data_IF_008470355143
#
_entry.id   IF_008470355143
#
_cell.length_a   1.000
_cell.length_b   1.000
_cell.length_c   1.000
_cell.angle_alpha   90.00
_cell.angle_beta   90.00
_cell.angle_gamma   90.00
#
_symmetry.space_group_name_H-M   'P 1'
#
loop_
_entity.id
_entity.type
_entity.pdbx_description
1 polymer ?
#
# COMPACT_ATOMS: atom_id res chain seq x y z
N UNK A 1 17.96 29.42 -1.24
CA UNK A 1 16.94 28.20 -1.40
C UNK A 1 16.74 27.40 -0.77
N UNK A 2 15.85 27.40 0.48
CA UNK A 2 15.34 26.79 1.48
C UNK A 2 14.67 25.33 0.56
N UNK A 3 15.66 23.68 0.52
CA UNK A 3 14.93 22.98 -0.18
C UNK A 3 13.88 22.91 0.92
N UNK A 4 12.37 22.73 -0.18
CA UNK A 4 11.27 22.06 0.76
C UNK A 4 11.33 20.55 1.06
N UNK A 5 11.62 20.08 2.04
CA UNK A 5 11.90 18.58 2.47
C UNK A 5 10.25 18.72 2.35
N UNK A 6 10.20 17.62 1.85
CA UNK A 6 8.65 16.96 0.83
C UNK A 6 8.69 15.29 1.57
N UNK A 7 7.45 14.81 2.33
CA UNK A 7 7.35 14.02 3.20
C UNK A 7 6.45 13.08 1.77
N UNK A 8 6.98 11.36 2.44
CA UNK A 8 6.15 10.12 1.75
C UNK A 8 6.03 9.27 2.57
N UNK A 9 4.43 9.00 2.04
CA UNK A 9 3.71 8.47 3.12
C UNK A 9 3.98 6.79 2.66
N UNK A 10 3.63 5.43 3.37
CA UNK A 10 4.25 4.07 3.60
C UNK A 10 2.48 3.29 4.31
N UNK A 11 1.84 3.04 3.91
CA UNK A 11 1.19 2.31 4.13
C UNK A 11 1.19 1.00 4.30
N UNK A 12 1.02 0.08 5.16
CA UNK A 12 1.82 -1.23 5.52
C UNK A 12 2.79 -1.26 5.74
N UNK A 13 3.62 -0.55 6.41
CA UNK A 13 5.03 -0.12 6.73
C UNK A 13 5.82 -1.17 7.68
N UNK A 14 5.35 -2.04 8.46
CA UNK A 14 5.58 -3.23 9.11
C UNK A 14 6.06 -4.28 8.22
N UNK A 15 5.35 -3.98 6.87
CA UNK A 15 5.53 -5.25 6.19
C UNK A 15 6.42 -5.36 5.32
N UNK A 16 7.15 -6.78 4.73
CA UNK A 16 8.28 -7.18 4.51
C UNK A 16 8.39 -6.03 3.07
N UNK A 17 7.65 -5.26 1.88
CA UNK A 17 8.00 -4.48 1.23
C UNK A 17 7.75 -3.28 1.81
N UNK A 18 6.88 -2.57 2.69
CA UNK A 18 6.92 -1.83 3.30
C UNK A 18 8.37 -1.03 4.10
N UNK A 19 8.36 -2.31 4.68
CA UNK A 19 9.69 -1.73 5.57
C UNK A 19 10.93 -1.73 5.22
N UNK A 20 11.30 -2.92 3.99
CA UNK A 20 12.26 -2.29 2.83
C UNK A 20 12.33 -1.11 2.06
N UNK A 21 10.92 -0.48 1.98
CA UNK A 21 10.84 0.98 1.09
C UNK A 21 11.43 1.87 2.15
N UNK A 22 10.74 1.45 3.60
CA UNK A 22 11.25 2.48 4.44
C UNK A 22 12.41 3.02 4.74
N UNK A 23 13.10 1.92 4.65
CA UNK A 23 14.65 2.04 5.15
C UNK A 23 15.39 2.95 3.88
N UNK A 24 15.24 2.07 2.78
CA UNK A 24 15.92 2.50 1.29
C UNK A 24 15.88 4.03 1.26
N UNK A 25 14.42 4.96 1.54
CA UNK A 25 13.95 6.05 1.28
C UNK A 25 15.00 6.69 2.68
N UNK A 26 14.76 6.64 3.53
CA UNK A 26 15.47 7.37 4.74
C UNK A 26 16.87 6.74 4.56
N UNK A 27 17.70 5.82 3.89
CA UNK A 27 19.09 5.67 3.52
C UNK A 27 19.32 6.92 2.86
N UNK A 28 18.30 6.71 1.44
CA UNK A 28 18.19 8.05 0.70
C UNK A 28 18.00 9.66 0.51
N UNK A 29 17.96 9.87 2.23
CA UNK A 29 17.67 10.98 2.46
C UNK A 29 16.50 11.59 2.36
N UNK A 30 15.50 10.84 2.48
CA UNK A 30 14.75 11.08 1.93
C UNK A 30 13.16 11.21 3.83
N UNK A 31 12.47 12.00 3.72
CA UNK A 31 11.40 12.05 4.94
C UNK A 31 10.52 11.26 4.42
N UNK A 32 10.07 10.24 5.73
CA UNK A 32 8.81 9.48 5.70
C UNK A 32 8.03 9.36 6.57
N UNK A 33 6.43 9.15 6.57
CA UNK A 33 5.54 9.03 7.31
C UNK A 33 5.19 7.70 7.38
N UNK A 34 5.21 6.45 8.64
CA UNK A 34 4.95 5.11 8.11
C UNK A 34 3.87 5.18 8.99
N UNK A 35 2.62 4.21 8.11
CA UNK A 35 1.16 3.85 8.29
C UNK A 35 1.30 2.09 8.62
N UNK A 36 0.64 1.61 10.10
CA UNK A 36 0.61 0.07 10.20
C UNK A 36 -1.10 0.43 11.28
N UNK A 37 -0.76 -0.67 11.67
CA UNK A 37 -2.04 -1.49 12.23
C UNK A 37 -1.58 -2.01 13.79
N UNK A 38 -0.44 -2.58 13.99
CA UNK A 38 0.52 -3.34 14.92
C UNK A 38 0.97 -2.15 15.34
N UNK A 39 0.79 -1.62 16.62
CA UNK A 39 1.19 -0.53 17.12
C UNK A 39 2.75 -1.02 17.78
N UNK A 40 3.21 -1.94 18.13
CA UNK A 40 4.46 -2.80 18.53
C UNK A 40 5.60 -2.50 17.09
N UNK A 41 5.05 -3.11 16.09
CA UNK A 41 5.69 -3.24 14.83
C UNK A 41 6.30 -1.91 13.73
N UNK A 42 4.93 -1.45 14.20
CA UNK A 42 5.30 0.36 13.66
C UNK A 42 6.20 1.25 14.57
N UNK A 43 5.89 1.24 15.93
CA UNK A 43 6.77 1.78 16.97
C UNK A 43 8.30 1.50 16.44
N UNK A 44 8.28 0.69 16.80
CA UNK A 44 9.86 0.00 16.90
C UNK A 44 10.31 0.03 15.79
N UNK A 45 9.91 0.14 14.38
CA UNK A 45 10.58 0.47 12.84
C UNK A 45 10.27 1.79 12.73
N UNK A 46 9.21 2.98 13.13
CA UNK A 46 9.70 4.25 13.41
C UNK A 46 10.98 4.74 14.34
N UNK A 47 10.74 4.15 15.41
CA UNK A 47 12.24 4.37 16.19
C UNK A 47 13.81 4.07 15.99
N UNK A 48 13.32 2.95 15.15
CA UNK A 48 14.57 2.22 14.87
C UNK A 48 15.12 3.25 13.08
N UNK A 49 14.29 4.10 12.36
CA UNK A 49 14.47 4.52 11.19
C UNK A 49 14.40 6.44 11.80
N UNK A 50 13.75 6.61 13.07
CA UNK A 50 14.02 8.29 13.22
C UNK A 50 12.85 8.97 12.52
N UNK A 51 11.59 7.93 12.38
CA UNK A 51 10.93 8.44 11.42
C UNK A 51 9.46 8.83 11.96
N UNK A 52 8.70 9.71 12.00
CA UNK A 52 7.03 9.45 12.45
C UNK A 52 5.84 8.74 11.77
N UNK A 53 4.73 8.30 12.30
CA UNK A 53 4.46 7.14 12.47
C UNK A 53 2.57 7.15 12.62
N UNK A 54 1.89 6.58 12.09
CA UNK A 54 0.65 6.81 12.65
C UNK A 54 0.01 5.09 12.57
N UNK A 55 -0.98 4.86 13.88
CA UNK A 55 -1.52 3.14 13.98
C UNK A 55 -2.62 3.57 13.30
N UNK A 56 -3.24 3.21 12.88
CA UNK A 56 -4.95 2.55 12.27
C UNK A 56 -4.67 1.42 11.73
N UNK A 57 -5.92 0.76 11.46
CA UNK A 57 -6.29 -0.30 10.84
C UNK A 57 -7.10 0.50 9.40
N UNK A 58 -6.83 0.43 8.19
CA UNK A 58 -7.76 1.11 6.86
C UNK A 58 -8.70 0.21 7.04
N UNK A 59 -9.34 -0.48 7.27
CA UNK A 59 -10.83 -0.65 7.59
C UNK A 59 -11.79 -0.66 8.49
N UNK A 60 -10.60 1.27 9.29
CA UNK A 60 -11.50 1.35 10.14
C UNK A 60 -12.20 2.96 9.81
N UNK A 61 -13.29 2.80 9.73
CA UNK A 61 -13.86 4.42 9.48
C UNK A 61 -13.19 5.72 9.50
N UNK A 62 -12.54 6.78 9.06
CA UNK A 62 -11.64 7.92 9.14
C UNK A 62 -10.37 7.57 9.57
N UNK A 63 -10.05 6.32 8.71
CA UNK A 63 -8.59 6.43 8.97
C UNK A 63 -7.94 7.40 8.13
N UNK A 64 -8.08 7.29 6.67
CA UNK A 64 -7.42 8.49 6.30
C UNK A 64 -7.37 9.74 7.02
N UNK A 65 -8.42 10.70 7.56
CA UNK A 65 -8.13 11.32 8.12
C UNK A 65 -7.42 11.46 9.40
N UNK A 66 -7.36 10.60 9.94
CA UNK A 66 -6.49 10.03 11.34
C UNK A 66 -4.84 10.15 10.74
N UNK A 67 -4.75 9.66 9.67
CA UNK A 67 -3.15 10.00 9.09
C UNK A 67 -2.90 11.26 8.65
N UNK A 68 -4.30 11.81 8.23
CA UNK A 68 -3.85 13.70 7.59
C UNK A 68 -3.81 14.48 8.53
N UNK A 69 -4.48 13.78 10.05
CA UNK A 69 -4.29 14.46 11.15
C UNK A 69 -2.77 14.65 12.13
N UNK A 70 -2.47 13.40 11.81
CA UNK A 70 -1.09 12.92 12.40
C UNK A 70 0.33 13.73 11.78
N UNK A 71 -0.18 13.76 10.41
CA UNK A 71 0.68 14.61 9.34
C UNK A 71 0.89 16.02 9.66
N UNK A 72 -0.35 16.62 9.69
CA UNK A 72 -0.78 18.04 9.39
C UNK A 72 -0.49 18.54 8.27
N UNK A 73 -0.21 19.56 8.07
CA UNK A 73 0.20 20.55 6.67
C UNK A 73 1.50 20.08 6.21
N UNK A 74 1.59 19.09 6.08
CA UNK A 74 3.01 19.13 5.76
C UNK A 74 3.13 18.45 4.11
N UNK A 75 4.27 18.57 3.47
CA UNK A 75 3.93 19.10 1.75
C UNK A 75 4.46 17.23 1.82
N UNK A 76 3.36 16.31 0.96
CA UNK A 76 3.64 15.77 0.58
C UNK A 76 3.64 15.03 -0.81
N UNK A 77 4.91 14.24 -1.35
CA UNK A 77 5.21 13.83 -2.62
C UNK A 77 5.42 12.63 -3.05
N UNK A 78 4.61 12.05 -1.67
CA UNK A 78 4.83 10.28 -2.51
C UNK A 78 3.55 9.47 -1.02
N UNK A 79 3.02 8.70 -2.32
CA UNK A 79 2.53 7.41 -1.31
C UNK A 79 2.31 5.91 -2.01
N UNK A 80 3.02 5.30 -0.96
CA UNK A 80 2.95 3.59 -1.25
C UNK A 80 2.38 3.42 -0.46
N UNK A 81 1.20 1.98 -1.36
CA UNK A 81 -0.08 1.63 -0.49
C UNK A 81 0.66 0.12 -0.48
N UNK A 82 1.14 0.01 0.43
CA UNK A 82 1.97 -2.13 1.01
C UNK A 82 1.29 -2.68 1.31
N UNK A 83 -0.39 -2.31 1.23
CA UNK A 83 -1.37 -3.14 2.40
C UNK A 83 -2.02 -4.35 1.58
N UNK A 84 -2.13 -5.36 1.57
CA UNK A 84 -2.67 -6.51 0.75
C UNK A 84 -2.94 -8.13 2.07
N UNK A 85 -3.72 -9.17 1.23
CA UNK A 85 -3.57 -9.97 1.60
C UNK A 85 -3.78 -11.24 0.91
N UNK A 86 -2.67 -12.51 1.13
CA UNK A 86 -3.19 -13.77 0.16
C UNK A 86 -4.23 -14.42 0.99
N UNK A 87 -5.25 -14.72 0.32
CA UNK A 87 -6.28 -15.74 0.98
C UNK A 87 -7.14 -16.63 -0.36
N UNK A 88 -5.93 -17.67 -0.18
CA UNK A 88 -6.24 -18.43 -1.47
C UNK A 88 -6.97 -20.09 -0.50
N UNK A 89 -7.91 -20.11 -1.73
CA UNK A 89 -8.89 -21.30 -1.95
C UNK A 89 -9.71 -21.56 -3.01
N UNK A 90 -10.40 -22.75 -3.25
CA UNK A 90 -11.13 -23.20 -4.17
C UNK A 90 -12.10 -22.56 -4.06
N UNK A 91 -13.05 -21.87 -5.47
CA UNK A 91 -13.51 -21.20 -5.46
C UNK A 91 -15.18 -21.65 -5.40
N UNK A 92 -15.24 -22.72 -5.03
CA UNK A 92 -16.08 -23.31 -4.58
C UNK A 92 -16.51 -23.51 -2.89
N UNK A 93 -15.28 -22.70 -2.52
CA UNK A 93 -15.13 -22.57 -0.78
C UNK A 93 -15.67 -21.19 -0.28
N UNK A 94 -15.04 -20.36 -1.59
CA UNK A 94 -15.40 -18.63 -1.31
C UNK A 94 -16.51 -18.33 -0.73
N UNK A 95 -17.10 -17.22 0.07
CA UNK A 95 -17.99 -16.91 0.46
C UNK A 95 -17.82 -14.94 -0.01
N UNK A 96 -19.31 -14.55 -0.39
CA UNK A 96 -19.03 -13.24 -0.47
C UNK A 96 -18.41 -12.34 -0.25
N UNK A 97 -18.36 -12.35 1.73
CA UNK A 97 -17.75 -11.29 2.38
C UNK A 97 -16.02 -12.05 2.14
N UNK A 98 -15.84 -12.72 1.69
CA UNK A 98 -14.19 -13.04 1.23
C UNK A 98 -13.91 -12.29 0.21
N UNK A 99 -14.83 -11.95 -0.91
CA UNK A 99 -14.51 -10.90 -1.93
C UNK A 99 -14.41 -9.20 -1.37
N UNK A 100 -15.69 -9.48 -0.60
CA UNK A 100 -15.88 -8.07 0.08
C UNK A 100 -14.78 -7.22 0.58
N UNK A 101 -13.88 -8.29 1.59
CA UNK A 101 -12.92 -7.92 2.37
C UNK A 101 -11.87 -7.49 1.67
N UNK A 102 -11.90 -8.55 0.75
CA UNK A 102 -10.59 -8.65 -0.07
C UNK A 102 -10.41 -6.95 -1.06
N UNK A 103 -11.41 -6.96 -1.43
CA UNK A 103 -11.87 -5.64 -2.44
C UNK A 103 -11.46 -4.39 -1.27
N UNK A 104 -12.37 -4.37 -0.04
CA UNK A 104 -12.29 -3.03 0.79
C UNK A 104 -10.70 -3.26 1.36
N UNK A 105 -10.08 -3.80 1.59
CA UNK A 105 -8.50 -4.19 1.85
C UNK A 105 -7.88 -3.78 0.98
N UNK A 106 -8.26 -4.14 -0.12
CA UNK A 106 -6.50 -3.34 -1.56
C UNK A 106 -6.80 -2.30 -1.97
N UNK A 107 -7.98 -2.10 -2.51
CA UNK A 107 -9.12 -1.37 -3.49
C UNK A 107 -9.80 -0.37 -2.92
N UNK A 108 -10.47 -0.22 -1.99
CA UNK A 108 -11.26 0.46 -1.16
C UNK A 108 -10.61 1.53 -0.66
N UNK A 109 -9.43 0.99 0.57
CA UNK A 109 -8.73 1.71 1.59
C UNK A 109 -7.76 2.41 0.41
N UNK A 110 -7.07 1.82 -0.87
CA UNK A 110 -6.17 2.21 -1.34
C UNK A 110 -6.92 3.65 -2.17
N UNK A 111 -7.79 3.60 -2.30
CA UNK A 111 -8.93 4.48 -3.49
C UNK A 111 -9.12 5.91 -2.19
N UNK A 112 -9.26 5.34 -1.33
CA UNK A 112 -9.62 6.41 0.08
C UNK A 112 -8.51 6.98 0.48
N UNK A 113 -7.35 6.78 0.75
CA UNK A 113 -6.25 7.36 1.14
C UNK A 113 -5.85 8.63 -0.15
N UNK A 114 -5.64 7.88 -1.23
CA UNK A 114 -4.98 8.51 -2.48
C UNK A 114 -6.07 9.67 -2.81
N UNK A 115 -7.79 9.79 -2.55
CA UNK A 115 -8.11 10.57 -2.63
C UNK A 115 -8.27 11.67 -1.95
N UNK A 116 -8.09 11.60 -0.17
CA UNK A 116 -7.68 12.18 1.37
C UNK A 116 -6.40 12.94 0.58
N UNK A 117 -5.28 12.10 0.57
CA UNK A 117 -3.88 13.31 -0.37
C UNK A 117 -3.90 13.87 -1.55
N UNK A 118 -5.09 13.32 -2.05
CA UNK A 118 -5.30 14.08 -4.08
C UNK A 118 -4.34 15.23 -3.87
N UNK A 119 -5.14 16.63 -3.20
CA UNK A 119 -4.80 17.54 -3.53
C UNK A 119 -3.34 17.81 -3.20
N UNK A 120 -2.60 17.51 -1.99
CA UNK A 120 -1.39 17.15 -1.32
C UNK A 120 -0.43 16.67 -2.56
N UNK A 121 -0.49 15.91 -3.12
CA UNK A 121 0.17 14.85 -3.76
C UNK A 121 0.44 15.93 -5.55
N UNK A 122 -0.90 16.69 -5.88
CA UNK A 122 -1.08 17.52 -6.59
C UNK A 122 -0.14 18.31 -6.68
N UNK A 123 -0.18 19.45 -5.57
CA UNK A 123 0.57 20.39 -5.23
C UNK A 123 1.91 20.39 -5.52
N UNK A 124 2.20 18.68 -5.05
CA UNK A 124 4.01 18.94 -4.87
C UNK A 124 4.44 17.97 -6.10
N UNK A 125 3.61 17.89 -7.16
CA UNK A 125 3.96 16.50 -8.18
C UNK A 125 4.42 15.36 -7.70
N UNK A 126 3.79 15.05 -6.84
CA UNK A 126 3.81 14.01 -6.33
C UNK A 126 3.89 12.33 -6.94
N UNK A 127 3.51 11.04 -6.28
CA UNK A 127 3.85 9.96 -7.17
C UNK A 127 2.84 9.14 -5.97
N UNK A 128 2.61 8.26 -6.61
CA UNK A 128 1.77 7.33 -6.15
C UNK A 128 2.15 5.53 -6.46
N UNK A 129 2.36 5.24 -5.74
CA UNK A 129 2.95 3.46 -6.19
C UNK A 129 1.74 2.29 -5.09
N UNK A 130 1.15 1.44 -6.14
CA UNK A 130 0.06 0.34 -5.74
C UNK A 130 0.48 -0.98 -5.83
N UNK A 131 0.25 -1.64 -5.37
CA UNK A 131 0.80 -3.32 -5.66
C UNK A 131 -0.11 -4.26 -5.77
N UNK A 132 -0.21 -5.04 -7.35
CA UNK A 132 -0.80 -6.33 -8.04
C UNK A 132 0.09 -7.28 -7.49
N UNK A 133 -0.02 -8.40 -8.36
CA UNK A 133 0.77 -9.64 -8.48
C UNK A 133 0.95 -10.13 -9.70
N UNK A 134 1.87 -10.94 -10.19
CA UNK A 134 1.81 -11.66 -11.52
C UNK A 134 0.46 -12.38 -11.80
N UNK A 135 -0.23 -12.51 -10.58
CA UNK A 135 -1.28 -13.95 -10.62
C UNK A 135 -2.19 -13.14 -11.46
N UNK A 136 -2.87 -11.88 -11.49
CA UNK A 136 -3.59 -11.17 -12.12
C UNK A 136 -3.33 -11.25 -13.92
N UNK A 137 -2.11 -11.70 -14.41
CA UNK A 137 -2.06 -11.91 -15.65
C UNK A 137 -1.79 -13.76 -15.99
N UNK A 138 -1.56 -13.83 -15.21
CA UNK A 138 -0.65 -15.29 -15.18
C UNK A 138 -1.67 -16.77 -15.34
N UNK A 139 -2.52 -16.60 -13.85
CA UNK A 139 -3.74 -16.97 -13.26
C UNK A 139 -3.32 -18.41 -12.49
N UNK A 140 -3.30 -18.20 -11.51
CA UNK A 140 -3.18 -19.62 -10.54
C UNK A 140 -4.47 -20.33 -10.15
N UNK A 141 -4.14 -21.77 -9.68
CA UNK A 141 -5.37 -22.26 -9.04
C UNK A 141 -5.81 -21.92 -7.55
N UNK A 142 -7.15 -21.54 -7.22
CA UNK A 142 -7.35 -20.79 -5.94
C UNK A 142 -6.83 -19.39 -5.47
N UNK A 143 -6.95 -18.83 -6.62
CA UNK A 143 -6.50 -17.65 -6.48
C UNK A 143 -7.31 -16.52 -7.16
N UNK A 144 -8.76 -16.76 -7.08
CA UNK A 144 -9.82 -16.36 -7.17
C UNK A 144 -9.90 -15.21 -6.81
N UNK A 145 -10.05 -14.86 -5.36
CA UNK A 145 -10.18 -13.44 -4.54
C UNK A 145 -9.08 -12.48 -4.99
N UNK A 146 -7.68 -13.17 -4.89
CA UNK A 146 -6.71 -12.37 -4.40
C UNK A 146 -6.26 -11.13 -6.02
N UNK A 147 -6.51 -12.40 -7.02
CA UNK A 147 -6.16 -12.17 -8.51
C UNK A 147 -7.17 -10.87 -8.81
N UNK A 148 -8.55 -11.09 -8.72
CA UNK A 148 -9.64 -10.32 -8.67
C UNK A 148 -9.86 -8.80 -8.33
N UNK A 149 -9.43 -9.44 -6.86
CA UNK A 149 -8.99 -8.27 -6.13
C UNK A 149 -7.69 -6.97 -6.20
N UNK A 150 -6.51 -7.64 -6.69
CA UNK A 150 -5.20 -6.91 -6.89
C UNK A 150 -5.22 -6.43 -9.10
N UNK A 151 -6.56 -6.76 -9.81
CA UNK A 151 -6.96 -6.79 -10.97
C UNK A 151 -7.91 -5.48 -10.90
N UNK A 152 -8.54 -5.37 -10.07
CA UNK A 152 -8.83 -4.21 -9.84
C UNK A 152 -7.78 -2.54 -9.33
N UNK A 153 -6.99 -3.13 -8.77
CA UNK A 153 -5.54 -2.15 -8.55
C UNK A 153 -4.99 -1.71 -9.77
N UNK A 154 -4.82 -3.02 -10.73
CA UNK A 154 -4.69 -2.29 -12.10
C UNK A 154 -5.46 -1.31 -12.65
N UNK A 155 -6.64 -1.70 -12.58
CA UNK A 155 -7.80 -1.06 -13.28
C UNK A 155 -7.63 0.34 -12.77
N UNK A 156 -7.92 0.90 -11.40
CA UNK A 156 -7.28 1.67 -10.60
C UNK A 156 -6.29 2.83 -10.81
N UNK A 157 -5.45 1.96 -11.11
CA UNK A 157 -3.73 2.65 -11.38
C UNK A 157 -4.00 3.45 -12.59
N UNK A 158 -4.62 2.93 -13.83
CA UNK A 158 -4.61 3.42 -15.41
C UNK A 158 -5.54 3.97 -15.76
N UNK A 159 -7.07 4.47 -14.87
CA UNK A 159 -7.49 5.54 -14.40
C UNK A 159 -7.23 6.53 -13.30
N UNK A 160 -6.41 6.68 -12.54
CA UNK A 160 -5.94 7.62 -11.95
C UNK A 160 -5.03 8.04 -12.89
N UNK A 161 -4.04 7.87 -12.87
CA UNK A 161 -2.75 7.65 -14.57
C UNK A 161 -3.31 8.89 -15.14
N UNK A 162 -4.38 8.25 -15.71
CA UNK A 162 -5.22 9.29 -16.93
C UNK A 162 -5.54 10.50 -16.24
N UNK A 163 -6.22 10.33 -14.91
CA UNK A 163 -6.94 11.88 -14.17
C UNK A 163 -6.44 12.68 -13.80
N UNK A 164 -5.23 12.03 -13.25
CA UNK A 164 -4.19 12.84 -12.22
C UNK A 164 -2.99 13.83 -13.23
N UNK A 165 -2.82 13.25 -14.38
CA UNK A 165 -1.71 13.36 -15.35
C UNK A 165 -2.16 14.97 -15.83
N UNK A 166 -0.95 15.98 -16.02
CA UNK A 166 0.61 15.71 -15.74
C UNK A 166 1.04 15.96 -14.42
N UNK A 167 0.27 16.18 -13.42
CA UNK A 167 0.53 16.37 -11.68
C UNK A 167 0.92 15.52 -10.59
N UNK A 168 0.32 14.46 -11.02
CA UNK A 168 0.24 12.83 -10.28
C UNK A 168 1.32 12.02 -11.30
N UNK A 169 1.94 11.36 -10.48
CA UNK A 169 2.16 9.57 -11.96
C UNK A 169 1.90 8.74 -10.62
N UNK A 170 0.49 8.09 -11.02
CA UNK A 170 -0.06 6.24 -10.59
C UNK A 170 0.76 5.29 -10.85
N UNK A 171 1.54 4.04 -10.73
CA UNK A 171 2.03 3.15 -11.06
C UNK A 171 1.75 2.10 -10.04
N UNK A 172 1.88 0.92 -10.86
CA UNK A 172 1.20 -0.41 -10.09
C UNK A 172 2.40 -1.29 -10.51
N UNK A 173 3.12 -2.35 -9.20
CA UNK A 173 4.12 -3.52 -9.10
C UNK A 173 3.38 -4.43 -8.73
N UNK A 174 4.04 -5.26 -9.91
CA UNK A 174 3.20 -6.90 -9.68
C UNK A 174 4.20 -7.68 -9.31
N UNK A 175 4.41 -8.11 -7.89
CA UNK A 175 5.55 -8.92 -8.03
C UNK A 175 5.49 -10.37 -8.34
N UNK A 176 6.17 -11.30 -8.30
CA UNK A 176 5.91 -12.60 -8.25
C UNK A 176 5.99 -13.05 -6.86
N UNK A 177 6.41 -14.21 -6.42
CA UNK A 177 6.16 -14.50 -5.32
C UNK A 177 7.74 -14.42 -4.51
N UNK A 178 7.56 -13.33 -3.38
CA UNK A 178 8.12 -13.22 -2.25
C UNK A 178 8.41 -13.11 -1.38
N UNK A 179 9.50 -13.46 -0.70
CA UNK A 179 10.11 -13.69 0.90
C UNK A 179 9.45 -12.84 1.43
N UNK A 180 7.97 -13.34 2.60
CA UNK A 180 7.63 -12.72 3.71
C UNK A 180 6.94 -13.39 4.12
N UNK A 181 6.65 -12.80 5.36
CA UNK A 181 5.76 -13.81 6.76
C UNK A 181 4.59 -13.82 5.57
N UNK A 182 3.97 -13.43 4.89
CA UNK A 182 2.50 -13.39 4.26
C UNK A 182 2.57 -14.76 3.44
N UNK A 183 3.74 -14.74 2.85
CA UNK A 183 3.87 -15.71 1.75
C UNK A 183 4.97 -17.23 1.88
N UNK A 184 5.44 -17.08 3.45
CA UNK A 184 6.05 -17.76 4.03
C UNK A 184 5.44 -19.45 4.33
N UNK A 185 4.35 -19.71 4.46
CA UNK A 185 3.28 -21.18 4.18
C UNK A 185 3.87 -21.45 2.79
N UNK A 186 3.82 -20.60 1.58
CA UNK A 186 3.31 -21.43 0.20
C UNK A 186 4.97 -21.34 0.00
N UNK A 187 5.98 -20.49 0.18
CA UNK A 187 7.73 -21.19 -0.13
C UNK A 187 7.88 -22.45 1.03
N UNK A 188 7.29 -22.82 1.82
CA UNK A 188 7.52 -24.39 2.39
C UNK A 188 6.90 -25.27 1.99
N UNK A 189 6.30 -25.38 0.43
CA UNK A 189 5.54 -26.25 0.20
C UNK A 189 6.46 -26.43 -1.58
N UNK A 190 7.64 -27.09 -1.57
CA UNK A 190 8.21 -27.55 -2.71
C UNK A 190 7.53 -27.82 -4.35
N UNK A 191 6.20 -28.09 -3.77
CA UNK A 191 5.31 -28.33 -5.66
C UNK A 191 4.18 -27.53 -5.73
N UNK A 192 4.77 -25.90 -5.84
CA UNK A 192 4.73 -24.79 -6.99
C UNK A 192 5.37 -24.56 -7.81
#
# INVERSE_FOLDING_TARGET
>A
MVTLIMKKIILGASGSIGSSLAKKLVDAGDEIHLVGRDESSISSLAGDLGVSFTVCDVLEENFSEKILSDIGEEPINGLAYCIGSIDLKPLKLTKKSDFLKAFNLNLVSAAEVIKTFGDNLKQNKGSVVLFSTVAVKQGFPNHAIVSSAKGAIEGLTIALAAEFAPNIRVNCIAPSLTNSKMSSNLLKNEKI
#
